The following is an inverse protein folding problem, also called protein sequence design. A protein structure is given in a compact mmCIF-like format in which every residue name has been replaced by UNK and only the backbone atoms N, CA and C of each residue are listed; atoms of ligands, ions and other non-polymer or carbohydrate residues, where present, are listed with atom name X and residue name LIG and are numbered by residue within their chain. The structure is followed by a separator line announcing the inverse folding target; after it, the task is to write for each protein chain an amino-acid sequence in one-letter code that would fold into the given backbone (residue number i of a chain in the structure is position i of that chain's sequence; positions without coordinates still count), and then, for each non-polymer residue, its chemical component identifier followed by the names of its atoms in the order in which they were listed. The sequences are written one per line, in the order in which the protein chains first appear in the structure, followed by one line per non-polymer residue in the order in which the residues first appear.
data_IF_992700913931
#
_entry.id   IF_992700913931
#
_cell.length_a   1.000
_cell.length_b   1.000
_cell.length_c   1.000
_cell.angle_alpha   90.00
_cell.angle_beta   90.00
_cell.angle_gamma   90.00
#
_symmetry.space_group_name_H-M   'P 1'
#
loop_
_entity.id
_entity.type
_entity.pdbx_description
1 polymer ?
#
# COMPACT_ATOMS: atom_id res chain seq x y z
N UNK A 1 18.45 48.22 13.76
CA UNK A 1 19.34 46.46 14.56
C UNK A 1 17.68 46.21 15.33
N UNK A 2 16.82 45.81 14.59
CA UNK A 2 15.73 44.74 15.03
C UNK A 2 14.78 44.46 13.78
N UNK A 3 15.55 43.50 12.70
CA UNK A 3 15.36 42.14 11.89
C UNK A 3 15.18 40.83 12.65
N UNK A 4 13.82 40.76 13.47
CA UNK A 4 13.54 39.26 14.18
C UNK A 4 13.00 38.97 13.54
N UNK A 5 13.67 37.35 13.19
CA UNK A 5 12.28 36.05 12.62
C UNK A 5 11.56 36.35 12.54
N UNK A 6 11.61 35.67 10.97
CA UNK A 6 10.57 34.61 10.48
C UNK A 6 11.03 33.98 9.50
N UNK A 7 12.45 33.19 9.59
CA UNK A 7 12.51 32.19 8.62
C UNK A 7 12.07 30.96 8.78
N UNK A 8 10.90 30.81 8.33
CA UNK A 8 9.58 29.83 8.24
C UNK A 8 10.29 28.72 7.66
N UNK A 9 10.85 27.66 8.54
CA UNK A 9 11.53 26.52 7.86
C UNK A 9 10.54 25.73 7.40
N UNK A 10 10.55 25.52 6.34
CA UNK A 10 9.63 24.68 5.78
C UNK A 10 10.71 23.61 5.26
N UNK A 11 10.72 23.00 6.74
CA UNK A 11 10.66 21.20 6.66
C UNK A 11 10.01 20.53 5.69
N UNK A 12 10.02 19.72 4.37
CA UNK A 12 9.62 18.96 4.15
C UNK A 12 9.67 18.19 5.47
N UNK A 13 8.56 17.67 6.05
CA UNK A 13 7.79 16.38 6.42
C UNK A 13 7.74 15.00 5.08
N UNK A 14 9.07 14.42 5.38
CA UNK A 14 9.05 13.22 4.57
C UNK A 14 7.92 12.33 5.44
N UNK A 15 6.38 12.74 5.18
CA UNK A 15 5.85 11.66 5.39
C UNK A 15 5.56 10.56 4.47
N UNK A 16 6.31 9.49 5.27
CA UNK A 16 6.34 7.82 4.34
C UNK A 16 5.10 7.54 4.37
N UNK A 17 4.60 7.31 3.08
CA UNK A 17 3.59 6.63 2.56
C UNK A 17 3.21 5.03 3.59
N UNK A 18 2.13 5.07 4.07
CA UNK A 18 1.39 4.34 5.43
C UNK A 18 0.70 3.12 4.49
N UNK A 19 0.75 1.79 4.58
CA UNK A 19 -0.24 0.93 3.70
C UNK A 19 -0.31 -0.18 4.44
N UNK A 20 -1.36 -0.49 4.27
CA UNK A 20 -1.64 -2.33 4.60
C UNK A 20 -1.24 -3.09 4.48
N UNK A 21 -0.33 -3.86 4.70
CA UNK A 21 0.20 -5.18 4.53
C UNK A 21 -0.02 -6.41 4.62
N UNK A 22 -1.03 -7.10 3.88
CA UNK A 22 -0.88 -8.56 4.09
C UNK A 22 -1.26 -9.04 2.66
N UNK A 23 -1.26 -10.67 2.92
CA UNK A 23 -1.17 -11.78 1.63
C UNK A 23 -1.83 -12.78 1.88
N UNK A 24 -2.22 -13.22 0.97
CA UNK A 24 -2.69 -15.19 0.90
C UNK A 24 -1.86 -15.71 -0.32
N UNK A 25 -1.11 -16.35 0.76
CA UNK A 25 -0.04 -17.12 -0.73
C UNK A 25 -1.41 -18.28 -0.84
N UNK A 26 -1.39 -19.04 -2.24
CA UNK A 26 -1.74 -20.30 -2.59
C UNK A 26 -0.26 -21.14 -3.06
N UNK A 27 -0.97 -22.50 -3.37
CA UNK A 27 0.01 -23.37 -3.97
C UNK A 27 -1.40 -24.42 -4.86
N UNK A 28 -1.13 -24.82 -5.43
CA UNK A 28 -2.17 -26.04 -6.23
C UNK A 28 -1.37 -26.55 -6.80
N UNK A 29 -1.32 -27.83 -6.58
CA UNK A 29 -0.69 -29.25 -6.97
C UNK A 29 -1.53 -30.10 -7.85
N UNK A 30 -1.16 -30.19 -9.71
CA UNK A 30 -1.94 -30.70 -10.11
C UNK A 30 -1.24 -31.77 -10.70
N UNK A 31 -2.15 -33.02 -10.68
CA UNK A 31 -1.50 -34.42 -11.76
C UNK A 31 -2.61 -35.13 -12.52
N UNK A 32 -1.98 -35.31 -13.83
CA UNK A 32 -2.53 -35.27 -15.07
C UNK A 32 -3.86 -34.15 -14.88
N UNK A 33 -3.31 -33.29 -14.94
CA UNK A 33 -4.48 -32.08 -15.23
C UNK A 33 -5.46 -31.60 -14.30
N UNK A 34 -5.43 -32.72 -13.04
CA UNK A 34 -6.71 -32.59 -12.18
C UNK A 34 -6.44 -31.78 -10.89
N UNK A 35 -7.07 -30.76 -9.82
CA UNK A 35 -6.19 -30.23 -8.98
C UNK A 35 -6.60 -31.45 -8.05
N UNK A 36 -5.60 -31.75 -7.21
CA UNK A 36 -5.11 -33.04 -6.71
C UNK A 36 -5.30 -32.15 -4.87
N UNK A 37 -4.42 -31.12 -4.96
CA UNK A 37 -4.28 -30.44 -3.45
C UNK A 37 -4.46 -29.03 -3.48
N UNK A 38 -4.89 -28.38 -2.69
CA UNK A 38 -4.83 -26.62 -2.81
C UNK A 38 -4.59 -26.33 -1.24
N UNK A 39 -3.50 -25.68 -1.23
CA UNK A 39 -2.90 -25.01 0.28
C UNK A 39 -3.12 -23.85 0.49
N UNK A 40 -3.59 -23.03 1.50
CA UNK A 40 -3.29 -21.36 1.37
C UNK A 40 -3.02 -21.08 2.67
N UNK A 41 -2.06 -19.91 2.65
CA UNK A 41 -1.84 -19.51 4.09
C UNK A 41 -1.63 -17.96 3.89
N UNK A 42 -2.26 -17.21 5.10
CA UNK A 42 -2.65 -15.77 4.77
C UNK A 42 -1.59 -15.26 5.89
N UNK A 43 -1.26 -14.08 5.55
CA UNK A 43 -0.28 -13.22 6.53
C UNK A 43 -0.88 -12.11 6.38
N UNK A 44 -1.27 -11.24 7.87
CA UNK A 44 -1.47 -9.94 8.12
C UNK A 44 -0.55 -9.45 8.56
N UNK A 45 0.16 -8.27 8.12
CA UNK A 45 1.17 -7.43 8.68
C UNK A 45 0.00 -5.93 9.46
N UNK A 46 -0.87 -5.80 9.28
CA UNK A 46 -1.49 -4.81 9.52
C UNK A 46 -1.08 -3.53 9.10
N UNK A 47 -1.55 -2.82 8.95
CA UNK A 47 -0.50 -1.07 8.21
C UNK A 47 0.75 -0.91 8.80
N UNK A 48 1.84 -0.67 7.85
CA UNK A 48 3.34 -0.25 7.74
C UNK A 48 3.57 0.73 6.82
N UNK A 49 4.78 1.63 7.70
CA UNK A 49 5.11 2.88 6.86
C UNK A 49 6.03 1.69 5.45
N UNK A 50 5.70 2.58 4.64
CA UNK A 50 6.64 2.41 3.07
C UNK A 50 7.82 3.04 2.94
N UNK A 51 8.79 1.98 2.49
CA UNK A 51 10.12 1.92 2.63
C UNK A 51 10.89 3.44 1.79
N UNK A 52 12.00 3.69 1.78
CA UNK A 52 12.06 4.58 0.70
C UNK A 52 12.46 4.33 -0.60
N UNK A 53 11.85 5.31 -1.45
CA UNK A 53 11.06 5.33 -3.17
C UNK A 53 9.66 4.35 -3.07
N UNK A 54 9.25 3.74 -1.81
CA UNK A 54 7.92 3.22 -2.67
C UNK A 54 6.99 3.88 -2.15
N UNK A 55 6.40 4.40 -3.13
CA UNK A 55 5.29 5.80 -3.63
C UNK A 55 3.88 5.08 -3.88
N UNK A 56 3.69 4.24 -3.74
CA UNK A 56 2.37 3.42 -3.82
C UNK A 56 1.47 2.47 -2.79
N UNK A 57 0.89 2.57 -2.59
CA UNK A 57 -0.15 1.09 -1.91
C UNK A 57 -1.05 0.55 -3.11
N UNK A 58 -0.66 -1.00 -3.22
CA UNK A 58 -0.79 -1.46 -3.77
C UNK A 58 -1.54 -2.56 -3.71
N UNK A 59 -3.00 -2.80 -3.98
CA UNK A 59 -3.72 -3.94 -3.88
C UNK A 59 -3.26 -5.00 -5.38
N UNK A 60 -3.02 -5.89 -5.15
CA UNK A 60 -2.59 -6.85 -6.36
C UNK A 60 -3.65 -8.22 -6.63
N UNK A 61 -3.82 -8.52 -7.50
CA UNK A 61 -4.70 -9.52 -7.97
C UNK A 61 -4.03 -10.90 -7.84
N UNK A 62 -3.95 -12.06 -7.84
CA UNK A 62 -3.43 -13.54 -7.80
C UNK A 62 -2.14 -13.26 -8.74
N UNK A 63 -0.92 -13.31 -8.92
CA UNK A 63 0.50 -13.54 -9.38
C UNK A 63 0.86 -14.53 -8.86
N UNK A 64 1.72 -15.05 -9.68
CA UNK A 64 3.00 -16.29 -9.65
C UNK A 64 3.99 -15.86 -8.51
N UNK A 65 4.59 -16.13 -7.45
CA UNK A 65 5.29 -16.18 -6.72
C UNK A 65 6.44 -15.71 -7.50
N UNK A 66 6.87 -16.51 -8.43
CA UNK A 66 8.23 -16.02 -9.24
C UNK A 66 8.14 -14.92 -10.01
N UNK A 67 7.24 -14.34 -10.47
CA UNK A 67 7.25 -13.16 -10.89
C UNK A 67 6.78 -11.92 -9.39
N UNK A 68 6.41 -11.98 -8.41
CA UNK A 68 6.28 -11.14 -7.77
C UNK A 68 7.74 -11.04 -6.90
N UNK A 69 8.83 -12.41 -6.96
CA UNK A 69 9.99 -12.04 -6.65
C UNK A 69 10.82 -10.85 -7.17
N UNK A 70 10.64 -10.74 -8.67
CA UNK A 70 10.89 -9.83 -9.80
C UNK A 70 10.33 -8.21 -9.60
N UNK A 71 9.59 -7.60 -8.25
CA UNK A 71 9.29 -6.91 -7.86
C UNK A 71 9.80 -6.03 -6.21
N UNK A 72 10.14 -4.87 -6.65
CA UNK A 72 10.31 -4.14 -5.45
C UNK A 72 10.14 -4.47 -3.83
N UNK A 73 8.84 -5.21 -4.06
CA UNK A 73 7.93 -5.76 -2.63
C UNK A 73 8.57 -6.76 -2.02
N UNK A 74 9.12 -7.51 -2.92
CA UNK A 74 9.98 -8.80 -2.78
C UNK A 74 11.23 -8.46 -2.91
N UNK A 75 12.04 -7.19 -2.46
CA UNK A 75 13.17 -7.36 -2.66
C UNK A 75 13.63 -6.67 -1.46
N UNK A 76 12.85 -5.74 -0.64
CA UNK A 76 13.18 -5.08 0.60
C UNK A 76 12.99 -6.62 1.68
N UNK A 77 14.15 -6.02 2.86
CA UNK A 77 14.24 -7.17 3.94
C UNK A 77 12.91 -7.20 5.06
N UNK A 78 11.86 -6.43 3.99
CA UNK A 78 10.64 -6.50 5.09
C UNK A 78 10.06 -7.91 5.53
N UNK A 79 9.22 -8.37 7.15
CA UNK A 79 8.90 -9.12 7.08
C UNK A 79 8.01 -9.84 5.62
N UNK A 80 7.37 -8.91 5.22
CA UNK A 80 6.32 -9.40 4.22
C UNK A 80 6.55 -9.93 3.36
N UNK A 81 7.97 -9.21 3.02
CA UNK A 81 8.69 -9.96 1.51
C UNK A 81 9.14 -11.30 1.88
N UNK A 82 9.95 -11.68 3.30
CA UNK A 82 10.20 -12.74 4.15
C UNK A 82 9.15 -14.14 3.76
N UNK A 83 8.12 -13.75 4.43
CA UNK A 83 7.15 -14.72 4.40
C UNK A 83 6.44 -15.41 3.14
N UNK A 84 6.84 -14.42 2.28
CA UNK A 84 6.27 -15.05 0.79
C UNK A 84 7.32 -15.58 -0.31
N UNK A 85 9.11 -14.76 -0.12
CA UNK A 85 9.86 -15.22 -1.47
C UNK A 85 10.32 -16.75 -0.90
N UNK A 86 9.81 -17.56 -0.06
CA UNK A 86 10.15 -18.28 0.37
C UNK A 86 9.08 -19.77 -0.29
N UNK A 87 8.25 -19.35 -0.69
CA UNK A 87 6.91 -20.56 -0.85
C UNK A 87 6.87 -20.65 -2.63
N UNK A 88 6.31 -21.43 -3.08
CA UNK A 88 5.87 -21.54 -4.02
C UNK A 88 4.44 -21.93 -4.61
N UNK A 89 4.32 -21.35 -5.43
CA UNK A 89 2.68 -21.36 -6.29
C UNK A 89 2.18 -19.21 -6.15
N UNK A 90 1.31 -18.75 -6.05
CA UNK A 90 0.63 -17.75 -6.14
C UNK A 90 0.40 -17.07 -5.06
N UNK A 91 0.39 -15.81 -5.10
CA UNK A 91 0.07 -14.49 -4.04
C UNK A 91 -0.65 -13.71 -4.34
N UNK A 92 -1.88 -13.16 -3.79
CA UNK A 92 -2.58 -12.22 -3.85
C UNK A 92 -2.20 -11.49 -2.59
N UNK A 93 -2.52 -9.73 -2.73
CA UNK A 93 -2.47 -9.21 -1.47
C UNK A 93 -2.92 -7.40 -1.38
N UNK A 94 -2.18 -7.01 -0.33
CA UNK A 94 -1.56 -5.99 -0.48
C UNK A 94 -0.42 -5.12 0.06
N UNK A 95 0.24 -4.57 -0.75
CA UNK A 95 1.83 -3.94 -0.08
C UNK A 95 2.39 -2.32 -0.64
N UNK A 96 3.28 -2.09 -0.03
CA UNK A 96 3.63 -0.90 -0.54
C UNK A 96 4.85 -1.16 -1.69
N UNK A 97 4.51 -0.74 -3.20
CA UNK A 97 5.51 -1.20 -4.15
C UNK A 97 5.90 0.23 -5.18
N UNK A 98 6.41 0.82 -5.67
CA UNK A 98 6.80 1.86 -6.31
C UNK A 98 6.06 2.06 -7.72
N UNK A 99 5.71 3.12 -8.33
CA UNK A 99 5.10 3.40 -9.35
C UNK A 99 5.37 2.52 -10.82
N UNK A 100 6.83 1.92 -10.64
CA UNK A 100 7.57 1.45 -11.62
C UNK A 100 6.37 0.12 -11.59
N UNK A 101 6.81 -0.83 -10.67
CA UNK A 101 6.07 -2.18 -10.06
C UNK A 101 4.79 -2.16 -10.30
N UNK A 102 3.77 -1.14 -9.41
CA UNK A 102 2.48 -0.76 -9.87
C UNK A 102 2.30 -1.09 -11.37
N UNK A 103 3.01 -0.31 -12.19
CA UNK A 103 2.43 -0.31 -13.78
C UNK A 103 3.14 -1.51 -14.53
N UNK A 104 4.32 -1.99 -13.85
CA UNK A 104 4.30 -3.29 -14.40
C UNK A 104 3.29 -4.53 -13.90
N UNK A 105 2.79 -4.48 -12.98
CA UNK A 105 1.67 -5.27 -13.18
C UNK A 105 0.44 -4.83 -13.24
N UNK A 106 0.36 -3.84 -14.40
CA UNK A 106 -0.90 -3.02 -14.94
C UNK A 106 -2.00 -2.84 -13.84
N UNK A 107 -1.36 -2.12 -12.45
CA UNK A 107 -2.38 -1.59 -11.16
C UNK A 107 -3.23 -0.16 -11.65
N UNK A 108 -4.60 -0.38 -12.00
CA UNK A 108 -5.26 0.96 -11.74
C UNK A 108 -4.94 2.06 -10.76
N UNK A 109 -4.74 3.04 -11.24
CA UNK A 109 -4.79 4.30 -10.26
C UNK A 109 -6.06 4.57 -9.77
N UNK A 110 -6.35 4.77 -8.32
CA UNK A 110 -7.45 5.00 -7.99
C UNK A 110 -7.54 6.11 -6.81
N UNK A 111 -8.07 6.56 -6.00
CA UNK A 111 -8.02 7.37 -4.98
C UNK A 111 -8.39 6.46 -3.81
N UNK A 112 -9.32 5.02 -4.23
CA UNK A 112 -9.43 4.09 -3.01
C UNK A 112 -9.25 2.35 -4.04
N UNK A 113 -8.34 1.76 -3.22
CA UNK A 113 -8.60 0.39 -3.60
C UNK A 113 -9.10 -0.72 -2.99
N UNK A 114 -10.76 -0.04 -2.16
CA UNK A 114 -11.57 -0.60 -1.17
C UNK A 114 -12.22 -1.72 -2.12
N UNK A 115 -12.68 -2.61 -1.96
CA UNK A 115 -13.89 -4.05 -2.60
C UNK A 115 -12.81 -5.50 -3.30
N UNK A 116 -13.84 -5.65 -3.82
CA UNK A 116 -13.38 -6.66 -4.19
C UNK A 116 -13.06 -6.79 -5.43
N UNK A 117 -11.79 -6.42 -6.02
CA UNK A 117 -11.31 -5.86 -7.05
C UNK A 117 -10.56 -7.17 -8.12
N UNK A 118 -11.58 -7.15 -9.54
CA UNK A 118 -10.96 -7.67 -10.74
C UNK A 118 -9.87 -7.46 -11.41
N UNK A 119 -8.65 -6.56 -10.70
CA UNK A 119 -7.84 -5.93 -11.51
C UNK A 119 -6.86 -5.34 -10.28
N UNK A 120 -5.64 -5.45 -10.25
CA UNK A 120 -4.95 -4.85 -9.51
C UNK A 120 -5.08 -3.60 -9.24
N UNK A 121 -5.08 -2.55 -8.01
CA UNK A 121 -5.11 -1.00 -8.02
C UNK A 121 -3.86 -0.78 -6.92
N UNK A 122 -3.65 0.77 -7.48
CA UNK A 122 -2.81 1.54 -7.01
C UNK A 122 -3.34 2.96 -6.82
N UNK A 123 -2.66 3.49 -5.24
CA UNK A 123 -3.16 4.25 -4.58
C UNK A 123 -1.92 5.28 -3.93
N UNK A 124 -1.93 6.49 -3.50
CA UNK A 124 -1.11 7.23 -2.97
C UNK A 124 -1.20 7.98 -1.79
N UNK A 125 -2.47 7.72 -0.93
CA UNK A 125 -2.63 8.29 0.10
C UNK A 125 -2.69 7.01 0.98
N UNK A 126 -2.74 7.40 2.56
CA UNK A 126 -1.93 6.00 3.56
C UNK A 126 -3.54 5.54 3.42
N UNK A 127 -2.97 4.24 3.77
CA UNK A 127 -4.08 2.86 3.51
C UNK A 127 -5.10 2.77 2.80
N UNK A 128 -5.09 3.24 1.83
CA UNK A 128 -6.27 3.33 0.76
C UNK A 128 -6.83 2.21 0.15
N UNK A 129 -5.72 1.08 0.30
CA UNK A 129 -6.36 -0.14 0.17
C UNK A 129 -6.67 -1.30 0.76
N UNK A 130 -7.50 -0.37 1.91
CA UNK A 130 -8.32 -0.54 3.20
C UNK A 130 -7.81 -1.13 4.29
N UNK A 131 -7.27 0.05 4.89
CA UNK A 131 -7.20 0.27 6.17
C UNK A 131 -8.30 1.14 6.90
N UNK A 132 -8.83 0.89 8.02
CA UNK A 132 -9.73 1.45 8.72
C UNK A 132 -9.02 3.12 9.02
N UNK A 133 -9.01 3.77 8.47
CA UNK A 133 -8.16 5.17 8.04
C UNK A 133 -9.30 6.18 7.68
N UNK A 134 -10.48 6.41 8.66
CA UNK A 134 -11.18 7.67 8.52
C UNK A 134 -10.06 8.87 8.59
N UNK A 135 -9.92 9.03 7.29
CA UNK A 135 -9.23 10.55 7.12
C UNK A 135 -10.31 11.41 6.98
N UNK A 136 -10.33 11.90 8.30
CA UNK A 136 -11.14 13.19 8.53
C UNK A 136 -10.50 14.37 7.58
N UNK A 137 -11.07 14.96 6.92
CA UNK A 137 -10.56 15.36 6.18
C UNK A 137 -10.49 16.89 6.86
N UNK A 138 -9.45 17.08 7.30
CA UNK A 138 -8.89 18.69 7.98
C UNK A 138 -8.99 20.09 7.02
N UNK A 139 -9.74 19.79 5.77
CA UNK A 139 -10.05 21.10 5.16
C UNK A 139 -11.48 21.89 5.71
N UNK A 140 -12.56 21.00 6.36
CA UNK A 140 -13.60 21.31 7.01
C UNK A 140 -13.52 21.80 8.15
N UNK A 141 -12.09 22.12 9.00
CA UNK A 141 -12.13 22.56 10.16
C UNK A 141 -11.54 23.69 10.28
N UNK A 142 -11.24 24.28 8.74
CA UNK A 142 -10.73 25.57 8.40
C UNK A 142 -11.67 26.84 8.27
N UNK A 143 -12.98 26.17 8.07
CA UNK A 143 -13.82 27.11 7.82
C UNK A 143 -15.03 27.23 8.77
N UNK A 144 -14.71 26.61 9.61
CA UNK A 144 -15.54 26.64 11.21
C UNK A 144 -14.95 28.02 12.19
N UNK A 145 -13.62 27.52 12.30
CA UNK A 145 -12.29 28.25 12.72
C UNK A 145 -12.73 29.57 12.23
N UNK A 146 -12.58 30.37 10.66
CA UNK A 146 -12.52 31.57 10.21
C UNK A 146 -14.11 32.01 10.47
N UNK A 147 -14.94 31.04 10.63
CA UNK A 147 -16.16 32.18 10.70
C UNK A 147 -16.59 32.84 12.45
N UNK A 148 -15.67 32.01 13.10
CA UNK A 148 -16.06 32.22 14.87
C UNK A 148 -14.87 33.64 14.86
N UNK A 149 -13.54 34.04 14.05
CA UNK A 149 -13.27 35.08 14.35
C UNK A 149 -13.74 36.61 13.61
N UNK A 150 -14.91 36.11 12.50
CA UNK A 150 -15.22 37.51 11.79
C UNK A 150 -16.46 37.95 12.58
N UNK A 151 -16.99 37.24 13.68
CA UNK A 151 -18.03 37.39 14.44
C UNK A 151 -17.90 38.15 16.07
N UNK A 152 -16.64 38.75 16.31
CA UNK A 152 -16.13 39.70 17.43
C UNK A 152 -15.85 40.72 16.93
#
# INVERSE_FOLDING_TARGET
IFLCLTLLSILPFISSLSCLNNSTVSNSIYSNGMLIKETAAKYDLGVVDCGANLNRCVAFKTMDIAFFNTLDAAKDNSMFAKLIRGNNGKVAGRCCMSEADATKIQAIAAETCTGYMSTSCSCTTDQCTGGSSMSLSLIGFLAILAYSITKN
#
